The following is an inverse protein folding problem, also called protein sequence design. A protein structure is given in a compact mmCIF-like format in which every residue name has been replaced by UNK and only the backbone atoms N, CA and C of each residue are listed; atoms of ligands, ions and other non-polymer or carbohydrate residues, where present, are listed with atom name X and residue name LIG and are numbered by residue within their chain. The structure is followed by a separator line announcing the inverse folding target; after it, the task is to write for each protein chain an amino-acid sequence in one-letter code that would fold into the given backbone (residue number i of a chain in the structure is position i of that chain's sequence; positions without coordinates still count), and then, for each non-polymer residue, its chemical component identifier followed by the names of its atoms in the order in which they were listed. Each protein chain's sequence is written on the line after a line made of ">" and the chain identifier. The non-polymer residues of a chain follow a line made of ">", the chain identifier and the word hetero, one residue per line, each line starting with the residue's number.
data_IF_602402107988
#
_entry.id   IF_602402107988
#
_cell.length_a   1.000
_cell.length_b   1.000
_cell.length_c   1.000
_cell.angle_alpha   90.00
_cell.angle_beta   90.00
_cell.angle_gamma   90.00
#
_symmetry.space_group_name_H-M   'P 1'
#
loop_
_entity.id
_entity.type
_entity.pdbx_description
1 polymer ?
#
# COMPACT_ATOMS: atom_id res chain seq x y z
N UNK A 1 -42.93 -2.57 -28.97
CA UNK A 1 -42.50 -3.34 -30.74
C UNK A 1 -40.78 -2.54 -30.60
N UNK A 2 -40.02 -3.29 -30.31
CA UNK A 2 -39.45 -4.56 -30.49
C UNK A 2 -37.94 -4.98 -29.99
N UNK A 3 -37.98 -6.35 -29.28
CA UNK A 3 -37.36 -7.20 -29.58
C UNK A 3 -35.72 -7.03 -29.96
N UNK A 4 -35.03 -7.44 -29.25
CA UNK A 4 -34.42 -8.99 -29.43
C UNK A 4 -33.65 -9.65 -28.35
N UNK A 5 -33.48 -11.05 -28.48
CA UNK A 5 -33.15 -11.97 -27.50
C UNK A 5 -31.57 -12.56 -27.88
N UNK A 6 -31.56 -13.43 -26.81
CA UNK A 6 -29.90 -14.26 -26.90
C UNK A 6 -28.46 -14.49 -27.24
N UNK A 7 -27.38 -14.22 -26.63
CA UNK A 7 -27.14 -15.68 -26.58
C UNK A 7 -25.85 -15.90 -25.44
N UNK A 8 -25.83 -17.12 -24.70
CA UNK A 8 -25.07 -17.87 -23.79
C UNK A 8 -23.91 -18.68 -24.39
N UNK A 9 -22.69 -19.19 -23.61
CA UNK A 9 -21.56 -19.87 -24.08
C UNK A 9 -20.61 -19.02 -24.43
N UNK A 10 -19.12 -19.39 -24.34
CA UNK A 10 -18.61 -20.96 -24.41
C UNK A 10 -17.69 -21.24 -23.03
N UNK A 11 -17.34 -22.08 -22.77
CA UNK A 11 -16.53 -22.55 -21.33
C UNK A 11 -15.16 -23.56 -22.27
N UNK A 12 -13.57 -22.68 -22.12
CA UNK A 12 -12.56 -23.13 -22.82
C UNK A 12 -12.34 -24.26 -21.81
N UNK A 13 -11.67 -26.14 -22.30
CA UNK A 13 -11.12 -26.85 -21.63
C UNK A 13 -9.51 -26.79 -21.75
N UNK A 14 -9.61 -27.76 -20.66
CA UNK A 14 -8.04 -28.16 -19.77
C UNK A 14 -7.56 -28.69 -21.38
N UNK A 15 -6.34 -28.53 -21.31
CA UNK A 15 -5.07 -29.69 -22.15
C UNK A 15 -4.11 -29.79 -21.38
N UNK A 16 -3.00 -30.97 -20.77
CA UNK A 16 -3.56 -32.26 -21.76
C UNK A 16 -2.71 -32.69 -22.66
N UNK A 17 -0.96 -32.99 -22.08
CA UNK A 17 -0.27 -34.35 -21.99
C UNK A 17 1.37 -34.13 -21.37
N UNK A 18 1.70 -35.04 -21.08
CA UNK A 18 1.62 -36.73 -21.44
C UNK A 18 3.03 -37.03 -21.72
N UNK A 19 3.58 -37.80 -20.58
CA UNK A 19 4.37 -39.11 -21.40
C UNK A 19 5.79 -39.15 -20.14
N UNK A 20 6.51 -39.98 -20.00
CA UNK A 20 6.54 -41.55 -19.41
C UNK A 20 7.79 -41.25 -19.01
N UNK A 21 7.82 -42.89 -18.11
CA UNK A 21 8.98 -43.05 -17.39
C UNK A 21 10.20 -43.04 -17.92
N UNK A 22 11.67 -42.85 -17.04
CA UNK A 22 12.97 -44.45 -17.19
C UNK A 22 13.10 -44.42 -15.53
N UNK A 23 12.76 -45.98 -15.21
CA UNK A 23 13.29 -46.66 -13.76
C UNK A 23 15.13 -46.86 -14.82
N UNK A 24 16.31 -47.20 -14.08
CA UNK A 24 16.41 -47.69 -12.63
C UNK A 24 17.65 -46.98 -12.34
N UNK A 25 18.01 -47.26 -11.02
CA UNK A 25 19.66 -47.85 -10.71
C UNK A 25 20.30 -46.61 -9.72
N UNK A 26 20.16 -46.80 -8.37
CA UNK A 26 21.29 -47.15 -7.37
C UNK A 26 22.29 -46.42 -6.62
N UNK A 27 22.05 -46.16 -5.81
CA UNK A 27 23.33 -45.70 -4.48
C UNK A 27 23.47 -44.88 -3.67
N UNK A 28 22.80 -44.44 -2.78
CA UNK A 28 23.17 -44.13 -1.24
C UNK A 28 24.55 -42.86 -0.97
N UNK A 29 24.30 -42.25 -0.41
CA UNK A 29 23.89 -40.78 0.18
C UNK A 29 25.35 -39.86 0.19
N UNK A 30 25.57 -38.72 -0.60
CA UNK A 30 26.73 -37.46 -0.03
C UNK A 30 25.60 -36.46 0.20
N UNK A 31 25.41 -36.51 1.71
CA UNK A 31 25.07 -34.90 2.26
C UNK A 31 26.03 -33.63 1.91
N UNK A 32 26.06 -33.45 1.02
CA UNK A 32 27.04 -32.18 0.19
C UNK A 32 25.87 -30.87 0.91
N UNK A 33 26.14 -30.71 2.32
CA UNK A 33 25.98 -28.94 2.77
C UNK A 33 25.86 -28.27 1.77
N UNK A 34 24.84 -27.66 0.98
CA UNK A 34 24.99 -26.94 -0.04
C UNK A 34 24.69 -25.78 1.12
N UNK A 35 25.24 -24.46 1.47
CA UNK A 35 25.00 -23.51 2.31
C UNK A 35 24.30 -22.69 1.31
N UNK A 36 22.85 -22.21 1.99
CA UNK A 36 22.27 -21.75 1.52
C UNK A 36 23.02 -19.67 1.13
N UNK A 37 23.11 -19.82 -0.57
CA UNK A 37 23.66 -18.48 -1.16
C UNK A 37 21.95 -17.91 -0.62
N UNK A 38 22.29 -16.96 0.16
CA UNK A 38 21.52 -15.75 0.33
C UNK A 38 21.55 -14.90 -1.06
N UNK A 39 20.35 -14.61 -1.08
CA UNK A 39 20.06 -13.68 -2.53
C UNK A 39 20.87 -12.64 -2.39
N UNK A 40 21.66 -12.04 -2.90
CA UNK A 40 21.82 -10.62 -2.32
C UNK A 40 20.83 -9.94 -2.35
N UNK A 41 20.19 -9.26 -1.11
CA UNK A 41 19.35 -8.27 -0.75
C UNK A 41 19.79 -6.93 -1.37
N UNK A 42 18.84 -6.79 -2.77
CA UNK A 42 18.91 -5.32 -3.14
C UNK A 42 18.34 -4.77 -2.46
N UNK A 43 18.18 -4.16 -0.86
CA UNK A 43 17.55 -3.07 -0.42
C UNK A 43 18.04 -2.15 -1.63
N UNK A 44 16.85 -1.67 -2.64
CA UNK A 44 16.71 -0.64 -3.63
C UNK A 44 16.27 0.15 -2.91
N UNK A 45 17.11 1.36 -2.78
CA UNK A 45 16.98 2.52 -2.13
C UNK A 45 15.78 2.94 -2.61
N UNK A 46 14.69 3.39 -1.67
CA UNK A 46 13.45 3.91 -2.26
C UNK A 46 13.75 4.80 -3.52
N UNK A 47 12.77 4.70 -4.42
CA UNK A 47 13.10 5.73 -5.60
C UNK A 47 12.38 7.37 -4.71
N UNK A 48 12.02 7.13 -3.79
CA UNK A 48 11.38 8.76 -3.53
C UNK A 48 11.81 8.42 -1.78
N UNK A 49 12.28 9.46 -1.36
CA UNK A 49 12.91 10.27 -0.30
C UNK A 49 11.73 11.01 0.45
N UNK A 50 11.64 10.10 1.64
CA UNK A 50 10.38 10.54 2.77
C UNK A 50 11.09 11.35 3.87
N UNK A 51 10.96 12.85 4.24
CA UNK A 51 11.48 13.44 4.79
C UNK A 51 12.18 12.89 6.59
N UNK A 52 10.79 11.88 6.74
CA UNK A 52 11.51 10.91 8.12
C UNK A 52 11.55 9.50 7.75
N UNK A 53 11.99 9.57 6.27
CA UNK A 53 13.01 8.26 6.17
C UNK A 53 11.50 7.17 6.74
N UNK A 54 11.78 5.97 7.32
CA UNK A 54 10.63 5.06 7.18
C UNK A 54 10.38 4.88 9.17
N UNK A 55 10.82 6.09 10.49
CA UNK A 55 10.32 6.11 11.46
C UNK A 55 9.00 6.56 11.41
N UNK A 56 8.04 5.46 11.88
CA UNK A 56 6.49 5.91 12.40
C UNK A 56 6.62 6.92 13.47
N UNK A 57 7.63 6.91 14.36
CA UNK A 57 7.50 7.57 15.80
C UNK A 57 8.07 8.87 15.28
N UNK A 58 8.47 9.26 14.61
CA UNK A 58 8.37 10.83 13.99
C UNK A 58 6.79 11.28 13.65
N UNK A 59 5.95 10.23 13.53
CA UNK A 59 4.56 10.99 13.29
C UNK A 59 3.93 11.11 14.94
N UNK A 60 4.62 10.90 15.50
CA UNK A 60 3.92 10.95 17.17
C UNK A 60 3.38 12.09 17.26
N UNK A 61 3.55 13.04 16.93
CA UNK A 61 2.84 15.01 17.03
C UNK A 61 1.95 15.27 16.10
N UNK A 62 2.01 14.10 14.87
CA UNK A 62 1.02 14.68 14.19
C UNK A 62 1.70 15.12 12.47
N UNK A 63 2.80 15.34 12.57
CA UNK A 63 3.47 15.76 11.75
C UNK A 63 4.67 15.02 11.06
N UNK A 64 4.10 14.53 9.95
CA UNK A 64 5.31 13.43 9.62
C UNK A 64 5.28 13.46 7.64
N UNK A 65 6.74 12.84 7.45
CA UNK A 65 6.37 12.09 6.15
C UNK A 65 7.08 11.07 5.86
N UNK A 66 6.83 10.02 5.81
CA UNK A 66 7.57 8.65 5.83
C UNK A 66 7.21 7.62 4.81
N UNK A 67 7.98 6.75 4.26
CA UNK A 67 7.85 5.55 3.68
C UNK A 67 7.38 4.29 4.15
N UNK A 68 6.91 3.52 3.43
CA UNK A 68 6.61 3.02 3.95
C UNK A 68 6.70 1.40 2.81
N UNK A 69 6.21 0.02 2.75
CA UNK A 69 6.36 -1.17 1.84
C UNK A 69 5.14 -2.07 2.51
N UNK A 70 4.81 -1.59 3.51
CA UNK A 70 3.83 -2.72 3.61
C UNK A 70 2.56 -2.42 4.73
N UNK A 71 1.95 -3.69 5.13
CA UNK A 71 0.64 -3.18 6.14
C UNK A 71 1.36 -2.60 7.65
N UNK A 72 0.95 -1.27 8.40
CA UNK A 72 1.35 -0.58 9.21
C UNK A 72 0.36 -0.04 10.03
N UNK A 73 0.66 0.23 11.29
CA UNK A 73 -0.38 1.02 12.32
C UNK A 73 0.11 1.86 12.65
N UNK A 74 0.37 3.69 12.05
CA UNK A 74 1.16 4.48 13.24
C UNK A 74 -0.20 5.54 14.02
N UNK A 75 0.40 5.80 14.95
CA UNK A 75 -0.04 6.53 16.12
C UNK A 75 0.33 7.93 16.24
N UNK A 76 -0.52 8.76 16.54
CA UNK A 76 -0.41 10.20 16.25
C UNK A 76 -1.19 10.96 17.00
N UNK A 77 -0.94 12.02 17.61
CA UNK A 77 -1.67 12.38 17.80
C UNK A 77 -2.42 13.78 16.84
N UNK A 78 -4.00 14.05 17.02
CA UNK A 78 -5.10 14.88 16.77
C UNK A 78 -5.48 15.83 16.92
N UNK A 79 -6.54 16.41 16.29
CA UNK A 79 -6.92 17.90 17.04
C UNK A 79 -8.14 16.92 18.36
N UNK A 80 -8.41 16.24 17.48
CA UNK A 80 -9.78 15.14 18.83
C UNK A 80 -8.72 14.38 19.75
N UNK A 81 -7.99 14.33 19.88
CA UNK A 81 -7.19 13.36 20.72
C UNK A 81 -6.28 12.29 19.95
N UNK A 82 -5.81 11.30 20.48
CA UNK A 82 -5.28 9.96 19.56
C UNK A 82 -5.96 9.54 18.34
N UNK A 83 -4.71 9.46 17.21
CA UNK A 83 -5.64 9.44 16.28
C UNK A 83 -4.31 7.93 15.72
N UNK A 84 -5.47 7.39 14.65
CA UNK A 84 -4.64 6.66 13.70
C UNK A 84 -5.03 6.40 12.47
N UNK A 85 -3.49 5.85 12.02
CA UNK A 85 -3.53 5.93 10.41
C UNK A 85 -3.28 4.35 10.18
N UNK A 86 -3.97 3.16 9.70
CA UNK A 86 -3.98 2.24 9.47
C UNK A 86 -3.70 1.96 8.18
N UNK A 87 -2.32 1.68 7.44
CA UNK A 87 -2.23 1.29 5.76
C UNK A 87 -2.43 -0.36 6.11
N UNK A 88 -3.31 -0.82 4.94
CA UNK A 88 -3.82 -2.03 5.15
C UNK A 88 -3.23 -2.85 3.63
N UNK A 89 -2.70 -1.86 2.86
CA UNK A 89 -2.54 -2.60 1.79
C UNK A 89 -1.34 -1.23 0.85
N UNK A 90 0.04 -2.21 0.48
CA UNK A 90 1.12 -1.49 -0.70
C UNK A 90 1.45 -2.22 -1.32
N UNK A 91 1.46 -1.64 -2.69
CA UNK A 91 2.38 -2.15 -3.99
C UNK A 91 2.77 -1.74 -4.84
N UNK A 92 3.23 -2.05 -5.82
CA UNK A 92 3.98 -1.38 -6.95
C UNK A 92 2.99 -0.49 -7.24
N UNK A 93 2.61 0.66 -7.22
CA UNK A 93 1.90 1.90 -7.81
C UNK A 93 0.30 1.89 -6.61
N UNK A 94 0.24 1.36 -5.91
CA UNK A 94 -1.17 1.02 -4.68
C UNK A 94 -0.87 1.36 -3.62
N UNK A 95 -1.67 1.70 -2.90
CA UNK A 95 -2.18 2.02 -1.58
C UNK A 95 -3.19 2.16 -0.82
N UNK A 96 -3.78 1.22 -0.30
CA UNK A 96 -5.02 1.62 0.94
C UNK A 96 -4.75 1.59 2.33
N UNK A 97 -5.08 2.59 3.03
CA UNK A 97 -5.55 2.95 4.29
C UNK A 97 -6.74 3.19 4.55
N UNK A 98 -6.64 3.34 6.18
CA UNK A 98 -7.99 4.20 6.62
C UNK A 98 -7.25 4.86 7.95
N UNK A 99 -8.14 6.11 8.07
CA UNK A 99 -7.61 7.04 9.54
C UNK A 99 -8.76 7.04 10.12
N UNK A 100 -8.69 6.77 11.79
CA UNK A 100 -9.54 7.42 12.55
C UNK A 100 -8.67 8.63 13.81
N UNK A 101 -9.85 9.13 14.09
CA UNK A 101 -9.43 10.01 15.03
C UNK A 101 -11.30 10.63 15.75
N UNK A 102 -11.08 10.46 16.97
CA UNK A 102 -12.20 10.65 17.85
C UNK A 102 -13.40 9.67 17.55
N UNK A 103 -14.41 10.01 16.58
CA UNK A 103 -15.83 9.20 16.23
C UNK A 103 -15.47 8.93 14.40
N UNK A 104 -14.42 10.14 14.36
CA UNK A 104 -13.98 10.15 12.63
C UNK A 104 -13.41 9.08 12.40
N UNK A 105 -14.04 8.53 11.06
CA UNK A 105 -13.42 7.26 9.86
C UNK A 105 -13.54 7.92 9.17
N UNK A 106 -12.05 8.12 7.96
CA UNK A 106 -11.87 7.90 6.33
C UNK A 106 -11.54 6.46 5.94
N UNK A 107 -11.59 6.15 5.00
CA UNK A 107 -10.91 5.29 4.51
C UNK A 107 -10.61 5.96 2.67
N UNK A 108 -8.90 5.12 2.36
CA UNK A 108 -8.66 6.22 1.12
C UNK A 108 -7.96 5.00 0.65
N UNK A 109 -7.65 5.26 -0.38
CA UNK A 109 -6.46 4.25 -1.34
C UNK A 109 -6.26 4.56 -3.02
N UNK A 110 -5.27 4.66 -3.16
CA UNK A 110 -5.11 4.90 -5.18
C UNK A 110 -4.29 3.64 -5.74
N UNK A 111 -5.10 3.52 -6.67
CA UNK A 111 -3.89 2.44 -7.57
C UNK A 111 -3.92 3.14 -9.09
N UNK A 112 -2.46 2.89 -9.63
CA UNK A 112 -1.77 3.65 -11.06
C UNK A 112 -0.70 4.41 -11.23
N UNK A 113 0.71 4.53 -11.73
CA UNK A 113 1.37 5.57 -12.04
C UNK A 113 1.09 7.09 -11.31
N UNK A 114 2.20 7.77 -10.62
CA UNK A 114 2.18 8.80 -10.25
C UNK A 114 0.26 9.26 -9.31
N UNK A 115 -0.49 8.35 -9.01
CA UNK A 115 -1.49 8.00 -8.42
C UNK A 115 -1.55 8.37 -6.96
N UNK A 116 -2.50 9.07 -5.92
CA UNK A 116 -2.43 9.56 -4.97
C UNK A 116 -4.13 9.43 -4.06
N UNK A 117 -4.03 9.92 -2.83
CA UNK A 117 -5.42 10.55 -2.06
C UNK A 117 -4.94 11.56 -1.16
N UNK A 118 -5.74 12.73 -1.40
CA UNK A 118 -5.78 13.76 0.36
C UNK A 118 -7.34 12.96 1.19
N UNK A 119 -6.41 12.61 2.32
CA UNK A 119 -7.75 12.78 3.37
C UNK A 119 -7.72 14.07 4.12
N UNK A 120 -8.88 14.59 4.52
CA UNK A 120 -9.11 15.46 5.21
C UNK A 120 -9.86 14.56 6.50
N UNK A 121 -9.61 14.35 7.67
CA UNK A 121 -10.16 13.83 8.90
C UNK A 121 -10.40 14.87 10.01
N UNK A 122 -11.97 15.14 10.38
CA UNK A 122 -12.34 16.08 10.91
C UNK A 122 -13.38 14.87 12.62
N UNK A 123 -13.70 15.78 13.81
CA UNK A 123 -14.10 14.55 14.49
C UNK A 123 -15.60 14.15 14.15
N UNK A 124 -16.13 15.07 13.45
CA UNK A 124 -17.62 14.62 12.84
C UNK A 124 -18.05 13.90 11.47
N UNK A 125 -16.49 13.33 10.74
CA UNK A 125 -16.63 13.07 9.63
C UNK A 125 -14.98 13.60 8.48
N UNK A 126 -15.11 12.36 7.86
CA UNK A 126 -13.95 13.00 7.04
C UNK A 126 -14.06 12.81 5.54
N UNK A 127 -13.55 13.41 4.26
CA UNK A 127 -13.93 12.66 2.82
C UNK A 127 -12.39 12.47 2.58
N UNK A 128 -12.32 12.12 1.13
CA UNK A 128 -11.28 12.49 0.60
C UNK A 128 -11.21 12.40 -1.42
N UNK A 129 -9.93 12.77 -1.50
CA UNK A 129 -10.32 13.05 -3.26
C UNK A 129 -8.83 12.00 -3.80
N UNK A 130 -9.25 11.06 -4.66
CA UNK A 130 -8.43 10.08 -4.97
C UNK A 130 -7.93 10.58 -6.54
N UNK A 131 -7.03 10.33 -6.78
CA UNK A 131 -6.37 10.25 -8.62
C UNK A 131 -5.25 11.06 -8.65
N UNK A 132 -4.84 11.20 -9.82
CA UNK A 132 -3.56 11.88 -9.72
C UNK A 132 -3.00 12.81 -9.17
N UNK A 133 -1.86 12.84 -8.36
CA UNK A 133 -1.22 13.69 -7.35
C UNK A 133 0.15 14.64 -8.01
N UNK A 134 -0.10 15.35 -7.68
CA UNK A 134 1.70 16.44 -8.16
C UNK A 134 2.55 15.69 -6.77
N UNK A 135 3.34 15.32 -7.08
CA UNK A 135 4.18 14.56 -5.68
C UNK A 135 4.85 15.63 -5.23
N UNK A 136 5.31 16.85 -6.03
CA UNK A 136 5.27 18.16 -4.99
C UNK A 136 4.70 18.52 -4.34
N UNK A 137 3.21 18.93 -4.17
CA UNK A 137 1.94 19.14 -3.14
C UNK A 137 2.59 18.42 -1.86
N UNK A 138 2.20 19.17 -1.13
CA UNK A 138 2.66 19.29 0.55
C UNK A 138 1.30 19.60 0.61
N UNK A 139 0.31 18.18 1.60
CA UNK A 139 -0.93 18.20 2.62
C UNK A 139 -0.07 19.77 3.52
N UNK A 140 -1.75 20.89 3.51
CA UNK A 140 -1.28 22.40 4.71
C UNK A 140 -1.90 21.41 5.82
N UNK A 141 -1.82 22.32 6.78
CA UNK A 141 -2.41 22.20 8.12
C UNK A 141 -3.88 22.54 7.90
N UNK A 142 -4.97 22.04 8.45
CA UNK A 142 -6.74 22.81 8.42
C UNK A 142 -7.05 22.66 9.91
N UNK A 143 -7.60 23.53 10.50
CA UNK A 143 -8.32 23.48 11.60
C UNK A 143 -8.92 22.64 11.67
N UNK A 144 -8.69 22.18 12.95
CA UNK A 144 -9.45 20.94 13.86
C UNK A 144 -9.63 19.65 13.15
N UNK A 145 -8.89 19.47 11.98
CA UNK A 145 -8.34 18.11 11.46
C UNK A 145 -6.76 17.54 10.88
N UNK A 146 -7.29 16.24 10.78
CA UNK A 146 -5.94 15.55 10.37
C UNK A 146 -6.23 15.77 8.22
N UNK A 147 -5.05 15.89 8.08
CA UNK A 147 -4.54 16.09 6.81
C UNK A 147 -3.66 14.86 6.44
N UNK A 148 -4.20 13.69 5.79
CA UNK A 148 -3.25 12.29 5.10
C UNK A 148 -3.00 13.04 3.34
N UNK A 149 -1.89 12.90 3.05
CA UNK A 149 -1.43 12.80 1.93
C UNK A 149 -0.76 11.12 1.83
N UNK A 150 -1.72 10.32 0.93
CA UNK A 150 -0.54 9.13 0.54
C UNK A 150 -0.65 8.96 -0.99
N UNK A 151 0.68 8.88 -1.77
CA UNK A 151 1.18 8.40 -2.68
C UNK A 151 1.56 7.47 -2.87
N UNK A 152 1.43 6.78 -4.36
CA UNK A 152 1.74 5.59 -4.67
C UNK A 152 3.10 5.66 -4.96
N UNK A 153 3.97 4.34 -4.99
CA UNK A 153 5.65 4.79 -6.00
C UNK A 153 5.55 3.08 -6.37
N UNK A 154 6.28 3.23 -7.92
CA UNK A 154 6.36 2.32 -8.66
C UNK A 154 7.45 0.78 -8.34
N UNK A 155 8.06 1.27 -7.24
CA UNK A 155 9.25 0.26 -6.70
C UNK A 155 8.13 -0.39 -5.26
N UNK A 156 7.07 -0.56 -4.98
CA UNK A 156 6.27 -0.87 -3.63
C UNK A 156 6.39 0.08 -2.50
N UNK A 157 6.97 1.11 -2.64
CA UNK A 157 6.64 2.19 -1.52
C UNK A 157 5.25 3.12 -1.48
N UNK A 158 4.77 3.56 -0.57
CA UNK A 158 3.59 4.64 -0.51
C UNK A 158 5.02 5.70 0.17
N UNK A 159 4.68 6.80 -0.08
CA UNK A 159 4.82 8.07 1.08
C UNK A 159 3.35 8.48 1.23
N UNK A 160 3.98 8.79 3.03
CA UNK A 160 2.31 9.19 3.63
C UNK A 160 2.74 10.52 4.13
N UNK A 161 2.19 11.21 4.30
CA UNK A 161 2.69 13.04 4.53
C UNK A 161 1.21 12.88 5.51
N UNK A 162 1.55 13.46 6.88
CA UNK A 162 0.63 13.55 7.97
C UNK A 162 1.07 15.15 8.58
N UNK A 163 -0.66 15.46 8.89
CA UNK A 163 -0.68 16.70 9.04
C UNK A 163 -1.21 16.96 9.76
N UNK A 164 -1.53 17.49 10.92
CA UNK A 164 -2.64 17.93 12.16
C UNK A 164 -2.31 19.85 12.86
N UNK A 165 -3.04 20.36 12.83
CA UNK A 165 -3.16 21.25 13.52
C UNK A 165 -2.73 21.01 15.46
#
# INVERSE_FOLDING_TARGET
>A
MTGITLAALVALAVSGCGSTDNADDTSSPSRQASKPTSPPSSSAQPSVSAADGRDVRACADGNCEIAVTGAVTIRFKGPAGPATLSVTEVGPNKVEYTVKSGSGRSQGGASGPGQGCITVLRSNGGGNSCGGLDDTARPSPQPDAVVIQATTGEDGTAILHIVSD
#
